data_IF_140945297547
#
_entry.id   IF_140945297547
#
_cell.length_a   1.000
_cell.length_b   1.000
_cell.length_c   1.000
_cell.angle_alpha   90.00
_cell.angle_beta   90.00
_cell.angle_gamma   90.00
#
_symmetry.space_group_name_H-M   'P 1'
#
loop_
_entity.id
_entity.type
_entity.pdbx_description
1 polymer ?
#
# COMPACT_ATOMS: atom_id res chain seq x y z
N UNK A 1 -15.60 12.44 -1.13
CA UNK A 1 -14.12 12.35 0.20
C UNK A 1 -12.65 12.41 -1.54
N UNK A 2 -12.06 13.12 -1.24
CA UNK A 2 -11.30 13.35 -2.02
C UNK A 2 -10.13 12.51 -2.34
N UNK A 3 -9.29 12.08 -3.49
CA UNK A 3 -8.13 11.28 -3.57
C UNK A 3 -7.31 11.27 -2.39
N UNK A 4 -7.09 12.48 -2.16
CA UNK A 4 -5.69 12.67 -1.36
C UNK A 4 -6.57 12.01 0.25
N UNK A 5 -7.81 12.14 0.44
CA UNK A 5 -8.17 11.72 2.02
C UNK A 5 -7.57 10.33 1.82
N UNK A 6 -8.35 9.09 0.54
CA UNK A 6 -8.13 8.11 1.14
C UNK A 6 -6.76 7.53 1.27
N UNK A 7 -5.99 8.33 0.20
CA UNK A 7 -3.97 8.18 -0.02
C UNK A 7 -3.70 8.36 2.04
N UNK A 8 -4.07 9.68 2.86
CA UNK A 8 -3.84 9.45 3.96
C UNK A 8 -4.13 8.12 4.78
N UNK A 9 -5.64 8.18 4.58
CA UNK A 9 -6.02 6.92 5.74
C UNK A 9 -5.34 5.18 4.96
N UNK A 10 -4.81 5.36 4.10
CA UNK A 10 -4.23 3.91 3.37
C UNK A 10 -2.94 4.22 4.01
N UNK A 11 -2.12 5.22 4.09
CA UNK A 11 -0.84 5.20 4.51
C UNK A 11 -0.75 5.07 6.34
N UNK A 12 -1.58 6.04 6.73
CA UNK A 12 -1.84 5.65 7.96
C UNK A 12 -2.44 4.05 8.55
N UNK A 13 -2.70 3.46 7.60
CA UNK A 13 -3.14 2.12 7.66
C UNK A 13 -1.19 1.50 7.56
N UNK A 14 -0.60 1.52 6.97
CA UNK A 14 0.28 1.14 6.30
C UNK A 14 1.52 1.19 7.63
N UNK A 15 1.38 2.61 8.19
CA UNK A 15 2.11 2.96 9.60
C UNK A 15 1.44 2.05 10.99
N UNK A 16 0.36 1.42 10.67
CA UNK A 16 -0.35 0.96 12.03
C UNK A 16 0.41 -0.59 12.00
N UNK A 17 0.30 -0.90 11.09
CA UNK A 17 0.59 -2.15 10.71
C UNK A 17 1.83 -2.56 10.49
N UNK A 18 3.00 -1.54 10.43
CA UNK A 18 4.54 -1.80 10.16
C UNK A 18 4.86 -1.44 11.79
N UNK A 19 4.48 -0.34 12.06
CA UNK A 19 5.19 -0.09 13.93
C UNK A 19 4.39 -1.38 14.67
N UNK A 20 3.11 -1.98 14.63
CA UNK A 20 2.62 -3.30 15.05
C UNK A 20 3.41 -4.39 14.94
N UNK A 21 3.70 -4.88 14.11
CA UNK A 21 4.29 -5.72 13.69
C UNK A 21 6.18 -5.72 14.13
N UNK A 22 6.63 -4.62 13.84
CA UNK A 22 7.81 -3.72 14.58
C UNK A 22 7.65 -4.47 16.39
N UNK A 23 6.94 -4.03 16.45
CA UNK A 23 7.09 -4.06 18.11
C UNK A 23 6.59 -5.43 18.66
N UNK A 24 5.95 -6.05 18.36
CA UNK A 24 5.56 -7.87 18.13
C UNK A 24 7.14 -8.37 17.86
N UNK A 25 7.63 -7.92 16.75
CA UNK A 25 9.27 -9.00 16.68
C UNK A 25 10.26 -8.24 17.93
N UNK A 26 10.26 -7.02 18.47
CA UNK A 26 11.24 -6.40 19.37
C UNK A 26 10.70 -7.47 20.69
N UNK A 27 9.43 -7.57 21.01
CA UNK A 27 8.76 -8.10 22.11
C UNK A 27 9.29 -9.95 21.82
N UNK A 28 9.12 -10.36 20.94
CA UNK A 28 9.79 -11.88 20.25
C UNK A 28 11.46 -11.97 20.78
N UNK A 29 12.18 -10.83 20.00
CA UNK A 29 13.51 -10.79 20.87
C UNK A 29 13.49 -10.73 22.01
N UNK A 30 12.81 -10.37 22.82
CA UNK A 30 13.06 -9.46 23.98
C UNK A 30 12.83 -11.41 24.91
N UNK A 31 13.68 -11.17 26.11
CA UNK A 31 13.52 -12.01 27.53
C UNK A 31 12.34 -11.72 28.30
N UNK A 32 11.85 -10.68 28.33
CA UNK A 32 10.86 -10.24 29.50
C UNK A 32 9.62 -10.47 28.94
N UNK A 33 8.93 -11.21 29.76
CA UNK A 33 7.60 -11.75 30.12
C UNK A 33 6.64 -10.55 30.39
N UNK A 34 7.09 -9.45 30.77
CA UNK A 34 5.84 -8.21 30.80
C UNK A 34 5.55 -7.28 29.65
N UNK A 35 5.49 -8.17 28.38
CA UNK A 35 4.95 -7.50 27.34
C UNK A 35 3.38 -7.55 27.14
N UNK A 36 2.74 -8.12 28.14
CA UNK A 36 0.95 -8.53 27.29
C UNK A 36 0.66 -7.44 27.12
N UNK A 37 0.61 -6.27 27.73
CA UNK A 37 0.01 -4.82 27.23
C UNK A 37 0.30 -4.23 25.97
N UNK A 38 1.97 -4.19 25.89
CA UNK A 38 1.97 -3.99 24.44
C UNK A 38 1.87 -5.13 23.33
N UNK A 39 1.39 -6.14 23.50
CA UNK A 39 1.47 -6.94 22.78
C UNK A 39 -0.22 -7.14 22.19
N UNK A 40 -1.27 -6.77 22.87
CA UNK A 40 -2.12 -6.39 22.79
C UNK A 40 -2.82 -4.65 22.41
N UNK A 41 -1.92 -3.98 22.41
CA UNK A 41 -1.81 -2.47 21.83
C UNK A 41 -1.37 -3.02 20.36
N UNK A 42 -0.29 -3.78 19.88
CA UNK A 42 0.10 -3.92 18.91
C UNK A 42 -0.86 -4.78 17.62
N UNK A 43 -1.31 -5.75 18.50
CA UNK A 43 -2.07 -6.90 17.65
C UNK A 43 -3.53 -6.02 17.50
N UNK A 44 -3.89 -4.73 18.12
CA UNK A 44 -5.36 -4.34 18.40
C UNK A 44 -5.03 -3.26 16.85
N UNK A 45 -3.71 -2.38 16.83
CA UNK A 45 -3.43 -1.36 15.84
C UNK A 45 -2.73 -2.18 14.44
N UNK A 46 -2.36 -3.13 14.66
CA UNK A 46 -2.43 -4.19 13.37
C UNK A 46 -3.42 -4.76 12.54
N UNK A 47 -4.61 -5.24 13.25
CA UNK A 47 -6.10 -5.39 13.10
C UNK A 47 -6.53 -4.39 12.36
N UNK A 48 -6.63 -3.50 13.37
CA UNK A 48 -6.99 -1.74 12.40
C UNK A 48 -5.92 -1.41 11.58
N UNK A 49 -4.97 -1.21 11.37
CA UNK A 49 -3.77 -1.05 10.47
C UNK A 49 -4.43 -1.62 9.21
N UNK A 50 -4.76 -2.90 8.81
CA UNK A 50 -4.66 -3.70 7.63
C UNK A 50 -6.49 -3.64 7.49
N UNK A 51 -7.11 -2.92 8.23
CA UNK A 51 -8.64 -2.52 7.85
C UNK A 51 -8.96 -1.32 7.06
N UNK A 52 -7.81 -0.33 7.78
CA UNK A 52 -7.72 0.49 6.71
C UNK A 52 -6.93 1.08 5.30
N UNK A 53 -5.93 -0.27 5.65
CA UNK A 53 -5.16 -0.16 3.89
C UNK A 53 -6.32 -1.33 3.31
N UNK A 54 -6.92 -1.52 3.66
CA UNK A 54 -7.99 -2.79 2.42
C UNK A 54 -9.20 -1.57 1.77
N UNK A 55 -9.35 -0.93 3.32
CA UNK A 55 -10.96 0.24 2.73
C UNK A 55 -10.19 1.29 1.86
N UNK A 56 -9.42 2.02 2.48
CA UNK A 56 -8.95 2.94 1.78
C UNK A 56 -8.33 2.53 0.24
N UNK A 57 -7.44 1.78 0.40
CA UNK A 57 -7.10 0.91 -0.85
C UNK A 57 -7.91 0.80 -1.91
N UNK A 58 -9.09 0.28 -2.00
CA UNK A 58 -10.52 -0.09 -2.65
C UNK A 58 -10.77 1.18 -2.95
N UNK A 59 -11.20 2.01 -1.99
CA UNK A 59 -11.33 3.53 -2.12
C UNK A 59 -10.59 4.36 -3.25
N UNK A 60 -9.60 4.01 -3.16
CA UNK A 60 -8.44 4.78 -3.94
C UNK A 60 -8.43 4.13 -5.31
N UNK A 61 -9.18 2.47 -5.74
CA UNK A 61 -9.07 1.89 -6.83
C UNK A 61 -10.59 3.01 -7.75
N UNK A 62 -11.17 2.56 -6.68
CA UNK A 62 -12.61 3.35 -7.22
C UNK A 62 -12.65 4.71 -7.60
N UNK A 63 -11.73 5.57 -7.20
CA UNK A 63 -11.09 7.04 -7.54
C UNK A 63 -10.62 7.06 -8.63
N UNK A 64 -9.78 5.58 -9.26
CA UNK A 64 -8.85 5.97 -10.10
C UNK A 64 -9.64 5.31 -11.46
N UNK A 65 -10.74 4.54 -11.29
CA UNK A 65 -11.95 4.15 -12.47
C UNK A 65 -11.40 2.60 -12.60
N UNK A 66 -10.25 2.22 -11.91
CA UNK A 66 -10.10 0.84 -12.10
C UNK A 66 -10.91 -0.39 -11.61
N UNK A 67 -11.92 -0.46 -11.85
CA UNK A 67 -13.31 -1.00 -11.60
C UNK A 67 -13.46 -2.52 -12.79
N UNK A 68 -13.14 -2.10 -14.16
CA UNK A 68 -13.95 -3.18 -14.53
C UNK A 68 -12.36 -4.31 -15.09
N UNK A 69 -11.17 -4.08 -14.52
CA UNK A 69 -9.77 -4.70 -14.58
C UNK A 69 -8.55 -4.38 -13.21
N UNK A 70 -8.57 -5.03 -12.81
CA UNK A 70 -7.39 -4.56 -11.44
C UNK A 70 -5.54 -4.52 -12.48
N UNK A 71 -5.03 -3.53 -12.05
CA UNK A 71 -3.82 -3.89 -12.75
C UNK A 71 -2.95 -4.95 -12.06
N UNK A 72 -2.10 -5.27 -12.68
CA UNK A 72 -1.30 -6.48 -11.81
C UNK A 72 -0.75 -5.84 -10.38
N UNK A 73 -0.26 -4.14 -10.65
CA UNK A 73 0.38 -4.11 -9.09
C UNK A 73 -0.73 -4.30 -8.24
N UNK A 74 -1.89 -3.84 -8.78
CA UNK A 74 -2.98 -4.39 -7.42
C UNK A 74 -2.61 -5.54 -6.70
N UNK A 75 -3.06 -6.64 -7.40
CA UNK A 75 -2.61 -8.31 -6.87
C UNK A 75 -1.42 -8.23 -6.10
N UNK A 76 -0.58 -7.78 -6.87
CA UNK A 76 1.04 -7.84 -5.52
C UNK A 76 0.63 -7.50 -4.22
N UNK A 77 -0.05 -5.92 -4.41
CA UNK A 77 0.02 -5.05 -2.98
C UNK A 77 -1.23 -6.00 -2.43
N UNK A 78 -2.21 -7.04 -2.82
CA UNK A 78 -3.95 -7.79 -1.81
C UNK A 78 -2.49 -8.42 -1.44
N UNK A 79 -1.71 -9.90 -2.41
CA UNK A 79 -0.39 -10.50 -1.73
C UNK A 79 -0.02 -9.93 -0.35
N UNK A 80 1.02 -9.04 -0.93
CA UNK A 80 1.84 -8.62 0.11
C UNK A 80 0.85 -8.21 1.95
N UNK A 81 0.01 -7.57 1.58
CA UNK A 81 -1.57 -7.04 2.69
C UNK A 81 -1.62 -8.45 3.55
N UNK A 82 -1.86 -9.46 2.23
CA UNK A 82 -2.61 -10.63 3.22
C UNK A 82 -1.36 -11.37 4.22
N UNK A 83 -0.26 -11.15 3.13
CA UNK A 83 0.75 -12.62 4.19
C UNK A 83 1.30 -11.49 5.30
N UNK A 84 1.61 -9.61 5.20
CA UNK A 84 1.69 -9.04 6.45
C UNK A 84 0.37 -9.28 7.48
N UNK A 85 -0.46 -9.49 6.81
CA UNK A 85 -1.74 -9.67 7.58
C UNK A 85 -1.85 -11.07 8.42
N UNK A 86 -1.54 -12.27 8.26
CA UNK A 86 -1.18 -13.45 8.41
C UNK A 86 0.00 -13.82 9.13
N UNK A 87 1.31 -12.90 9.23
CA UNK A 87 2.23 -13.16 9.96
C UNK A 87 2.56 -13.27 11.54
N UNK A 88 1.23 -12.18 11.81
CA UNK A 88 1.14 -12.12 13.13
C UNK A 88 1.07 -12.96 14.33
N UNK A 89 0.09 -14.15 14.03
CA UNK A 89 0.59 -15.19 14.75
C UNK A 89 1.61 -16.11 14.52
N UNK A 90 2.43 -16.12 13.60
CA UNK A 90 4.06 -16.62 13.55
C UNK A 90 4.77 -16.27 14.07
N UNK A 91 4.74 -15.04 14.12
CA UNK A 91 5.97 -14.23 15.09
C UNK A 91 5.84 -14.84 16.82
N UNK A 92 4.37 -14.65 17.26
CA UNK A 92 4.03 -15.52 18.42
C UNK A 92 4.69 -16.63 18.46
N UNK A 93 3.99 -17.52 18.19
CA UNK A 93 4.13 -19.11 18.06
C UNK A 93 5.80 -19.28 17.71
N UNK A 94 6.92 -18.84 16.29
CA UNK A 94 8.01 -19.07 16.22
C UNK A 94 9.18 -17.66 16.86
N UNK A 95 9.01 -17.47 17.87
CA UNK A 95 9.81 -16.37 18.18
C UNK A 95 11.16 -16.24 17.56
N UNK A 96 11.61 -17.81 17.47
CA UNK A 96 13.32 -18.11 16.84
C UNK A 96 13.48 -17.60 15.22
N UNK A 97 12.38 -17.17 15.01
CA UNK A 97 12.26 -16.83 13.78
C UNK A 97 11.92 -15.21 13.34
N UNK A 98 12.26 -14.83 14.74
CA UNK A 98 12.28 -13.18 14.39
C UNK A 98 13.11 -12.37 13.74
N UNK A 99 14.04 -12.47 13.82
CA UNK A 99 15.12 -11.76 12.63
C UNK A 99 14.91 -11.97 11.31
N UNK A 100 14.75 -13.25 10.61
CA UNK A 100 14.51 -13.78 9.29
C UNK A 100 12.90 -13.11 9.15
N UNK A 101 12.01 -13.04 10.15
CA UNK A 101 10.18 -12.54 9.75
C UNK A 101 10.85 -10.97 9.86
N UNK A 102 11.66 -10.46 10.22
CA UNK A 102 12.09 -8.92 10.34
C UNK A 102 12.68 -8.21 9.37
N UNK A 103 13.53 -9.03 8.00
CA UNK A 103 13.73 -9.27 6.80
C UNK A 103 12.49 -9.30 5.65
N UNK A 104 12.04 -10.31 6.27
CA UNK A 104 10.78 -10.67 5.60
C UNK A 104 10.08 -9.52 5.55
N UNK A 105 9.49 -9.02 6.42
CA UNK A 105 8.69 -7.64 6.61
C UNK A 105 9.16 -6.56 6.17
N UNK A 106 10.23 -5.98 6.15
CA UNK A 106 10.94 -4.77 5.26
C UNK A 106 11.21 -5.46 3.89
N UNK A 107 11.53 -6.50 3.46
CA UNK A 107 11.52 -7.19 2.25
C UNK A 107 10.12 -7.04 1.57
N UNK A 108 9.43 -7.13 2.42
CA UNK A 108 7.34 -7.11 1.60
C UNK A 108 7.16 -5.50 1.59
N UNK A 109 7.59 -4.75 2.27
CA UNK A 109 7.40 -3.41 2.61
C UNK A 109 8.15 -2.56 1.20
N UNK A 110 9.39 -3.53 0.47
CA UNK A 110 10.06 -2.51 -0.53
C UNK A 110 9.04 -2.94 -1.77
N UNK A 111 8.84 -4.58 -1.52
CA UNK A 111 7.76 -5.20 -2.79
C UNK A 111 7.00 -4.47 -2.92
N UNK A 112 6.40 -4.07 -1.92
CA UNK A 112 4.47 -3.24 -1.70
C UNK A 112 5.01 -1.72 -2.52
N UNK A 113 6.01 -1.03 -2.22
CA UNK A 113 6.63 -0.09 -2.63
C UNK A 113 7.12 0.16 -4.15
N UNK A 114 8.03 -0.97 -4.61
CA UNK A 114 8.41 -1.03 -5.87
C UNK A 114 7.40 -0.91 -6.99
N UNK A 115 6.27 -1.84 -6.25
CA UNK A 115 4.95 -2.50 -6.98
C UNK A 115 4.63 -1.07 -7.92
N UNK A 116 4.39 0.06 -6.62
CA UNK A 116 4.14 1.81 -7.00
C UNK A 116 4.27 2.19 -8.18
N UNK A 117 5.86 1.54 -8.28
CA UNK A 117 6.33 2.27 -9.48
C UNK A 117 6.16 1.89 -10.74
N UNK A 118 6.14 0.92 -11.16
CA UNK A 118 5.36 0.43 -12.19
C UNK A 118 3.81 0.47 -12.95
N UNK A 119 3.68 1.64 -12.54
CA UNK A 119 2.00 1.84 -13.35
C UNK A 119 2.70 3.11 -14.17
N UNK A 120 2.38 2.19 -15.61
CA UNK A 120 1.96 2.95 -16.43
C UNK A 120 1.66 4.69 -16.46
N UNK A 121 2.82 5.69 -16.07
CA UNK A 121 2.39 7.00 -16.39
C UNK A 121 1.43 7.11 -17.14
N UNK A 122 -0.19 6.82 -17.55
CA UNK A 122 -0.98 7.64 -18.35
C UNK A 122 -0.49 9.23 -18.79
N UNK A 123 0.18 8.93 -20.06
CA UNK A 123 0.74 10.44 -20.66
C UNK A 123 -0.28 11.36 -20.42
N UNK A 124 0.02 12.28 -19.50
CA UNK A 124 -1.13 13.88 -19.78
C UNK A 124 -0.29 14.35 -21.11
N UNK A 125 -0.30 13.69 -21.79
CA UNK A 125 -0.57 14.55 -23.37
C UNK A 125 -1.80 14.62 -23.84
N UNK A 126 -2.71 15.73 -23.41
CA UNK A 126 -3.89 15.99 -24.37
C UNK A 126 -3.44 15.58 -26.00
N UNK A 127 -4.30 14.89 -26.59
CA UNK A 127 -4.36 14.29 -27.31
C UNK A 127 -4.15 15.31 -28.79
N UNK A 128 -3.62 15.66 -29.25
CA UNK A 128 -3.01 16.31 -30.33
C UNK A 128 -4.10 17.72 -30.98
N UNK A 129 -4.43 18.56 -30.29
CA UNK A 129 -5.11 19.45 -30.25
C UNK A 129 -4.88 20.35 -31.17
N UNK A 130 -3.47 20.21 -31.14
CA UNK A 130 -2.43 21.18 -31.90
C UNK A 130 -2.17 21.10 -33.00
N UNK A 131 -2.45 20.10 -33.35
CA UNK A 131 -2.30 19.87 -35.28
C UNK A 131 -3.49 20.09 -35.95
N UNK A 132 -4.57 20.39 -35.04
CA UNK A 132 -6.14 20.29 -35.99
C UNK A 132 -6.16 21.83 -36.39
N UNK A 133 -5.55 22.74 -36.51
CA UNK A 133 -6.15 24.19 -36.87
C UNK A 133 -5.58 24.00 -37.90
N UNK A 134 -6.49 23.84 -39.17
CA UNK A 134 -6.13 24.19 -40.67
C UNK A 134 -5.74 24.90 -41.07
N UNK A 135 -4.81 25.37 -42.02
CA UNK A 135 -3.76 27.09 -41.78
C UNK A 135 -5.16 28.02 -42.79
N UNK A 136 -5.88 28.56 -41.84
CA UNK A 136 -7.18 29.46 -42.35
C UNK A 136 -6.69 30.70 -43.14
N UNK A 137 -5.22 30.88 -43.26
CA UNK A 137 -4.88 32.33 -43.43
C UNK A 137 -4.04 32.34 -44.42
N UNK A 138 -4.39 31.25 -45.76
CA UNK A 138 -3.78 31.38 -47.10
C UNK A 138 -5.32 31.35 -48.07
N UNK A 139 -6.79 31.75 -47.74
CA UNK A 139 -7.56 31.64 -48.54
C UNK A 139 -8.06 33.08 -48.89
N UNK A 140 -7.77 34.34 -48.08
CA UNK A 140 -7.81 35.95 -47.89
C UNK A 140 -7.30 36.75 -49.29
N UNK A 141 -6.46 36.24 -49.78
CA UNK A 141 -5.92 37.24 -51.39
C UNK A 141 -5.18 36.65 -52.54
N UNK A 142 -6.21 36.80 -53.07
CA UNK A 142 -6.32 36.38 -54.69
C UNK A 142 -7.75 36.86 -54.77
#
# INVERSE_FOLDING_TARGET
MSYTFYKVIHFAGIFMVFMALGGLLIEAMSKEENGKNMRRWAMISHGLGLLLIFIAGFGLMARLGFISGWPSWVYVKIVVWTILGGISPLILRKRQWAKALWVLIIGLGVVAGYSATKKPSFSQNPPAAEEAVPDLESATDQ
#
